data_IF_027317242759
#
_entry.id   IF_027317242759
#
_cell.length_a   1.000
_cell.length_b   1.000
_cell.length_c   1.000
_cell.angle_alpha   90.00
_cell.angle_beta   90.00
_cell.angle_gamma   90.00
#
_symmetry.space_group_name_H-M   'P 1'
#
loop_
_entity.id
_entity.type
_entity.pdbx_description
1 polymer ?
#
# COMPACT_ATOMS: atom_id res chain seq x y z
N UNK A 1 -2.53 -2.46 6.47
CA UNK A 1 -4.62 -2.61 5.83
C UNK A 1 -4.95 -2.80 7.56
N UNK A 2 -6.26 -2.18 7.61
CA UNK A 2 -7.42 -2.53 8.70
C UNK A 2 -7.45 -4.08 8.58
N UNK A 3 -8.07 -4.34 7.63
CA UNK A 3 -8.33 -5.70 7.05
C UNK A 3 -9.04 -6.18 5.82
N UNK A 4 -9.16 -7.12 5.14
CA UNK A 4 -9.61 -7.05 3.74
C UNK A 4 -11.07 -7.46 4.10
N UNK A 5 -12.03 -7.25 2.86
CA UNK A 5 -12.98 -7.04 2.46
C UNK A 5 -13.33 -8.55 1.25
N UNK A 6 -14.82 -9.18 2.40
CA UNK A 6 -15.24 -10.49 1.69
C UNK A 6 -14.51 -11.59 1.83
N UNK A 7 -15.11 -12.79 2.20
CA UNK A 7 -14.98 -14.27 1.39
C UNK A 7 -14.03 -14.59 0.51
N UNK A 8 -13.24 -15.36 0.93
CA UNK A 8 -12.66 -15.44 -0.63
C UNK A 8 -13.23 -16.23 -1.34
N UNK A 9 -14.05 -16.85 -1.32
CA UNK A 9 -14.75 -18.02 -1.98
C UNK A 9 -14.68 -19.19 -3.03
N UNK A 10 -13.66 -19.68 -2.31
CA UNK A 10 -12.33 -20.56 -2.94
C UNK A 10 -11.31 -19.63 -3.98
N UNK A 11 -11.55 -18.50 -4.02
CA UNK A 11 -10.14 -18.00 -4.86
C UNK A 11 -9.50 -17.92 -4.04
N UNK A 12 -7.98 -18.53 -4.28
CA UNK A 12 -6.69 -18.95 -3.68
C UNK A 12 -6.07 -17.96 -2.83
N UNK A 13 -5.77 -17.15 -4.41
CA UNK A 13 -4.50 -15.90 -4.17
C UNK A 13 -5.33 -14.75 -3.26
N UNK A 14 -6.77 -14.59 -2.84
CA UNK A 14 -7.12 -13.61 -1.96
C UNK A 14 -6.94 -14.12 -0.58
N UNK A 15 -7.08 -13.04 0.35
CA UNK A 15 -6.59 -13.09 1.67
C UNK A 15 -8.25 -13.22 2.10
N UNK A 16 -7.71 -14.59 2.98
CA UNK A 16 -8.93 -15.89 3.55
C UNK A 16 -9.49 -15.58 4.58
N UNK A 17 -9.09 -14.41 5.27
CA UNK A 17 -9.84 -14.28 6.76
C UNK A 17 -9.85 -12.76 6.98
N UNK A 18 -10.81 -12.05 6.18
CA UNK A 18 -11.30 -10.66 5.75
C UNK A 18 -11.50 -10.21 7.03
N UNK A 19 -11.66 -8.39 7.32
CA UNK A 19 -12.50 -8.26 8.49
C UNK A 19 -13.59 -7.98 8.47
N UNK A 20 -14.16 -7.38 7.14
CA UNK A 20 -15.19 -7.09 6.51
C UNK A 20 -16.09 -8.45 5.66
N UNK A 21 -16.80 -9.40 6.68
CA UNK A 21 -17.33 -10.36 6.05
C UNK A 21 -18.27 -10.38 4.85
N UNK A 22 -19.41 -9.61 5.14
CA UNK A 22 -20.32 -8.94 4.12
C UNK A 22 -20.60 -7.52 4.71
N UNK A 23 -21.31 -6.75 3.47
CA UNK A 23 -21.89 -5.24 4.29
C UNK A 23 -22.34 -5.42 5.43
N UNK A 24 -21.36 -4.18 6.27
CA UNK A 24 -21.48 -3.88 7.84
C UNK A 24 -21.68 -4.79 8.54
N UNK A 25 -20.87 -6.65 8.42
CA UNK A 25 -20.24 -7.50 9.27
C UNK A 25 -19.15 -7.38 9.42
N UNK A 26 -18.73 -7.36 10.95
CA UNK A 26 -17.28 -7.82 10.79
C UNK A 26 -16.70 -9.10 11.97
N UNK A 27 -15.33 -9.82 11.39
CA UNK A 27 -14.65 -10.74 12.23
C UNK A 27 -14.25 -10.07 13.57
N UNK A 28 -14.60 -10.09 14.54
CA UNK A 28 -13.84 -9.56 15.60
C UNK A 28 -12.74 -10.00 15.86
N UNK A 29 -12.72 -11.84 15.68
CA UNK A 29 -11.24 -12.02 15.72
C UNK A 29 -10.17 -11.23 15.35
N UNK A 30 -10.49 -11.18 13.61
CA UNK A 30 -9.26 -9.92 13.18
C UNK A 30 -9.53 -9.01 13.79
N UNK A 31 -10.39 -8.32 13.97
CA UNK A 31 -9.96 -6.84 15.00
C UNK A 31 -9.50 -6.76 16.31
N UNK A 32 -9.48 -7.74 17.14
CA UNK A 32 -8.90 -8.46 17.92
C UNK A 32 -7.20 -8.05 17.39
N UNK A 33 -7.18 -9.03 16.43
CA UNK A 33 -5.66 -9.14 15.91
C UNK A 33 -5.02 -7.64 15.24
N UNK A 34 -5.87 -6.66 15.19
CA UNK A 34 -5.46 -5.69 15.40
C UNK A 34 -5.29 -4.81 15.83
N UNK A 35 -6.03 -5.15 17.40
CA UNK A 35 -5.79 -4.40 18.72
C UNK A 35 -4.65 -4.80 19.40
N UNK A 36 -4.47 -6.21 19.27
CA UNK A 36 -3.14 -7.03 19.85
C UNK A 36 -2.28 -6.25 19.10
N UNK A 37 -1.83 -6.15 17.54
CA UNK A 37 -0.23 -5.40 16.88
C UNK A 37 -0.29 -4.30 17.59
N UNK A 38 -1.47 -3.29 17.92
CA UNK A 38 -1.47 -2.09 17.79
C UNK A 38 -0.63 -1.78 19.28
N UNK A 39 -1.42 -2.99 20.44
CA UNK A 39 -0.30 -2.80 21.53
C UNK A 39 0.57 -2.72 21.91
N UNK A 40 1.32 -4.28 20.74
CA UNK A 40 2.81 -4.15 20.60
C UNK A 40 3.47 -2.92 20.04
N UNK A 41 2.50 -2.23 18.98
CA UNK A 41 3.21 -1.44 18.51
C UNK A 41 3.79 -0.09 19.09
N UNK A 42 2.75 0.30 19.97
CA UNK A 42 2.92 0.90 21.64
C UNK A 42 3.88 0.92 22.35
N UNK A 43 3.77 -0.63 22.63
CA UNK A 43 5.07 -0.82 23.92
C UNK A 43 6.60 -0.69 23.17
N UNK A 44 6.66 -0.87 22.07
CA UNK A 44 7.98 -0.45 21.42
C UNK A 44 7.86 0.61 20.48
N UNK A 45 7.20 1.59 21.10
CA UNK A 45 7.34 2.91 20.42
C UNK A 45 7.03 3.34 19.32
N UNK A 46 6.72 2.08 18.31
CA UNK A 46 6.29 1.87 16.80
C UNK A 46 5.41 2.99 16.32
N UNK A 47 5.19 3.60 14.91
CA UNK A 47 4.01 3.86 14.28
C UNK A 47 3.63 2.86 13.55
N UNK A 48 2.04 3.11 13.58
CA UNK A 48 1.29 2.22 12.00
C UNK A 48 0.83 3.49 11.48
N UNK A 49 0.89 3.31 9.66
CA UNK A 49 0.08 3.68 9.36
C UNK A 49 -0.84 2.63 8.51
N UNK A 50 -2.37 3.00 8.54
CA UNK A 50 -3.31 2.14 8.66
C UNK A 50 -4.14 2.35 7.20
N UNK A 51 -4.24 1.56 6.23
CA UNK A 51 -5.01 2.01 5.19
C UNK A 51 -6.35 1.27 5.06
N UNK A 52 -7.47 2.09 4.99
CA UNK A 52 -8.92 0.97 5.20
C UNK A 52 -9.35 -0.03 3.88
N UNK A 53 -9.23 0.47 2.82
CA UNK A 53 -9.45 -0.48 1.64
C UNK A 53 -8.27 -0.55 0.69
N UNK A 54 -8.85 -1.05 -0.13
CA UNK A 54 -7.75 -1.31 -1.62
C UNK A 54 -8.23 -1.09 -2.63
N UNK A 55 -7.33 -0.90 -3.73
CA UNK A 55 -7.80 -1.12 -5.25
C UNK A 55 -8.19 -2.29 -5.67
N UNK A 56 -6.95 -3.75 -5.22
CA UNK A 56 -6.57 -4.67 -5.87
C UNK A 56 -7.54 -5.34 -4.97
N UNK A 57 -7.90 -6.60 -5.65
CA UNK A 57 -8.75 -7.91 -5.64
C UNK A 57 -8.38 -8.77 -4.46
N UNK A 58 -7.02 -8.60 -4.14
CA UNK A 58 -6.66 -9.84 -3.24
C UNK A 58 -6.62 -9.57 -1.74
N UNK A 59 -7.16 -8.06 -1.64
CA UNK A 59 -7.97 -8.41 -0.10
C UNK A 59 -9.24 -7.83 -0.24
N UNK A 60 -9.70 -7.96 -1.36
CA UNK A 60 -11.50 -7.51 -1.50
C UNK A 60 -11.11 -6.80 -2.53
N UNK A 61 -11.52 -5.50 -1.49
CA UNK A 61 -10.80 -3.72 -2.09
C UNK A 61 -12.38 -3.62 -2.64
N UNK A 62 -12.10 -2.45 -3.93
CA UNK A 62 -13.38 -1.89 -4.57
C UNK A 62 -14.41 -3.19 -4.88
N UNK A 63 -13.62 -3.78 -5.35
CA UNK A 63 -14.21 -5.15 -6.70
C UNK A 63 -14.95 -5.73 -5.55
N UNK A 64 -15.29 -5.85 -4.32
CA UNK A 64 -15.62 -6.53 -3.05
C UNK A 64 -17.13 -5.93 -3.19
N UNK A 65 -16.91 -4.53 -2.74
CA UNK A 65 -18.29 -3.91 -3.05
C UNK A 65 -19.55 -3.76 -3.95
N UNK A 66 -18.68 -3.76 -5.08
CA UNK A 66 -18.96 -4.26 -6.33
C UNK A 66 -19.98 -5.41 -6.88
N UNK A 67 -19.52 -6.24 -6.31
CA UNK A 67 -20.26 -7.61 -6.06
C UNK A 67 -21.18 -7.54 -4.75
N UNK A 68 -20.91 -7.04 -3.68
CA UNK A 68 -21.95 -7.21 -2.58
C UNK A 68 -23.43 -5.86 -3.31
N UNK A 69 -22.81 -5.43 -4.17
CA UNK A 69 -24.50 -4.72 -4.65
C UNK A 69 -24.82 -5.14 -6.25
N UNK A 70 -24.61 -6.25 -6.39
CA UNK A 70 -25.31 -7.33 -7.61
C UNK A 70 -24.38 -6.99 -9.05
N UNK A 71 -23.31 -6.48 -8.88
CA UNK A 71 -22.40 -6.66 -10.07
C UNK A 71 -21.54 -8.03 -10.30
N UNK A 72 -21.55 -7.85 -11.62
CA UNK A 72 -20.74 -9.37 -11.94
C UNK A 72 -19.52 -9.91 -11.32
N UNK A 73 -19.20 -10.99 -10.96
CA UNK A 73 -18.13 -11.41 -10.60
C UNK A 73 -16.27 -10.86 -10.70
N UNK A 74 -15.75 -10.43 -10.16
CA UNK A 74 -14.65 -9.37 -10.21
C UNK A 74 -13.55 -10.52 -10.84
N UNK A 75 -13.32 -9.53 -12.35
CA UNK A 75 -12.04 -10.10 -13.28
C UNK A 75 -10.63 -10.43 -12.04
N UNK A 76 -9.98 -11.42 -11.97
CA UNK A 76 -9.47 -11.94 -11.12
C UNK A 76 -7.93 -12.15 -12.17
N UNK A 77 -6.62 -11.47 -11.80
CA UNK A 77 -5.62 -11.01 -12.89
C UNK A 77 -4.87 -12.87 -12.84
N UNK A 78 -5.30 -13.56 -12.01
CA UNK A 78 -4.85 -15.38 -12.12
C UNK A 78 -5.49 -16.12 -13.04
N UNK A 79 -6.79 -15.72 -13.38
CA UNK A 79 -7.69 -16.07 -14.02
C UNK A 79 -6.87 -15.84 -15.37
N UNK A 80 -7.28 -17.46 -16.40
CA UNK A 80 -6.39 -17.77 -17.88
C UNK A 80 -7.47 -16.10 -18.86
N UNK A 81 -8.25 -16.02 -18.83
CA UNK A 81 -9.03 -15.12 -19.17
C UNK A 81 -9.23 -13.88 -19.04
N UNK A 82 -8.21 -13.40 -17.84
CA UNK A 82 -8.05 -12.04 -17.14
C UNK A 82 -6.96 -11.06 -18.14
N UNK A 83 -8.46 -9.47 -18.30
CA UNK A 83 -8.23 -8.89 -19.36
C UNK A 83 -8.01 -7.38 -18.54
N UNK A 84 -6.83 -6.83 -18.57
CA UNK A 84 -6.59 -5.86 -17.53
C UNK A 84 -7.39 -4.35 -18.19
N UNK A 85 -8.24 -4.15 -19.07
CA UNK A 85 -8.76 -3.23 -19.30
C UNK A 85 -10.53 -3.42 -18.91
N UNK A 86 -10.61 -4.85 -19.26
CA UNK A 86 -11.97 -5.30 -18.48
C UNK A 86 -11.79 -4.86 -16.89
N UNK A 87 -10.48 -5.17 -16.26
CA UNK A 87 -10.34 -5.25 -15.01
C UNK A 87 -10.74 -4.02 -14.39
N UNK A 88 -10.09 -2.54 -14.96
CA UNK A 88 -10.00 -1.40 -15.27
C UNK A 88 -11.66 -0.70 -14.82
N UNK A 89 -12.15 -0.99 -16.00
CA UNK A 89 -13.57 -0.89 -16.48
C UNK A 89 -14.36 -1.44 -15.42
N UNK A 90 -14.36 -2.70 -14.84
CA UNK A 90 -14.94 -2.97 -13.35
C UNK A 90 -14.44 -2.10 -12.53
N UNK A 91 -13.51 -2.06 -11.96
CA UNK A 91 -13.62 -1.42 -10.68
C UNK A 91 -13.82 -0.08 -10.88
N UNK A 92 -13.66 0.66 -11.88
CA UNK A 92 -14.19 2.23 -12.18
C UNK A 92 -15.54 2.51 -11.84
N UNK A 93 -16.15 1.31 -12.00
CA UNK A 93 -17.99 1.41 -11.45
C UNK A 93 -18.09 1.76 -10.09
N UNK A 94 -16.96 1.42 -9.11
CA UNK A 94 -17.12 1.84 -7.88
C UNK A 94 -17.47 3.14 -7.78
N UNK A 95 -16.82 4.04 -8.62
CA UNK A 95 -17.10 5.78 -8.18
C UNK A 95 -18.43 6.28 -8.60
N UNK A 96 -19.01 5.31 -9.13
CA UNK A 96 -20.76 5.81 -9.83
C UNK A 96 -22.02 4.66 -8.94
N UNK A 97 -21.09 3.99 -7.92
CA UNK A 97 -21.84 3.00 -7.12
C UNK A 97 -22.13 3.94 -5.79
N UNK A 98 -23.49 4.44 -6.08
CA UNK A 98 -23.83 4.78 -4.33
C UNK A 98 -23.58 4.12 -3.25
N UNK A 99 -24.42 2.69 -3.20
CA UNK A 99 -24.66 1.86 -2.32
C UNK A 99 -22.96 1.22 -1.70
N UNK A 100 -22.22 1.03 -2.42
CA UNK A 100 -20.45 0.75 -2.48
C UNK A 100 -19.89 1.75 -1.86
N UNK A 101 -20.23 2.72 -2.29
CA UNK A 101 -19.71 4.31 -1.12
C UNK A 101 -20.05 4.16 0.22
N UNK A 102 -21.21 4.18 0.72
CA UNK A 102 -21.96 4.25 1.79
C UNK A 102 -21.26 3.04 2.76
N UNK A 103 -21.87 1.81 2.10
CA UNK A 103 -20.35 0.63 2.49
C UNK A 103 -19.14 0.73 3.05
N UNK A 104 -18.60 1.53 2.46
CA UNK A 104 -17.27 1.49 2.59
C UNK A 104 -16.82 2.78 3.22
N UNK A 105 -18.07 3.61 3.91
CA UNK A 105 -18.38 4.76 4.82
C UNK A 105 -18.75 4.20 6.04
N UNK A 106 -19.65 3.18 5.79
CA UNK A 106 -20.01 2.38 6.90
C UNK A 106 -18.60 1.81 7.42
N UNK A 107 -17.72 1.11 7.16
CA UNK A 107 -16.56 0.55 7.13
C UNK A 107 -15.50 1.44 8.25
N UNK A 108 -15.29 2.94 7.54
CA UNK A 108 -14.49 3.65 7.86
C UNK A 108 -15.15 4.06 9.59
N UNK A 109 -16.60 4.02 9.47
CA UNK A 109 -16.94 4.70 10.87
C UNK A 109 -16.88 3.59 12.06
N UNK A 110 -16.97 1.57 11.46
CA UNK A 110 -17.01 0.59 12.48
C UNK A 110 -15.53 1.03 12.75
N UNK A 111 -14.27 1.09 12.02
CA UNK A 111 -13.18 1.37 12.22
C UNK A 111 -12.88 2.23 13.50
N UNK A 112 -12.95 3.40 13.17
CA UNK A 112 -12.71 4.77 13.87
C UNK A 112 -13.44 4.55 15.12
N UNK A 113 -14.68 4.35 14.84
CA UNK A 113 -15.37 4.08 16.71
C UNK A 113 -14.56 3.03 17.32
N UNK A 114 -13.88 2.08 17.19
CA UNK A 114 -13.15 0.74 17.66
C UNK A 114 -12.76 1.51 18.79
N UNK A 115 -12.90 0.55 20.31
CA UNK A 115 -11.82 0.98 21.36
C UNK A 115 -11.19 -0.52 21.53
N UNK A 116 -9.56 0.01 21.34
CA UNK A 116 -8.65 -1.33 21.77
C UNK A 116 -9.06 -2.15 22.89
N UNK A 117 -9.29 -3.58 22.95
CA UNK A 117 -9.88 -4.51 23.77
C UNK A 117 -8.47 -4.71 24.57
N UNK A 118 -7.50 -4.42 24.94
CA UNK A 118 -6.47 -4.57 24.98
C UNK A 118 -5.99 -3.46 25.50
N UNK A 119 -5.70 -2.44 24.87
CA UNK A 119 -5.06 -0.85 25.63
C UNK A 119 -6.24 -0.17 26.32
N UNK A 120 -7.74 -0.11 26.20
CA UNK A 120 -9.10 0.05 26.36
C UNK A 120 -8.68 1.91 26.16
N UNK A 121 -7.80 1.71 25.32
CA UNK A 121 -7.78 3.30 23.89
C UNK A 121 -8.65 3.28 23.07
N UNK A 122 -9.84 4.83 22.85
CA UNK A 122 -10.17 4.40 21.37
C UNK A 122 -9.04 4.60 20.01
N UNK A 123 -9.23 4.01 19.31
CA UNK A 123 -8.43 4.02 17.95
C UNK A 123 -8.11 5.59 17.28
N UNK A 124 -9.28 6.49 17.86
CA UNK A 124 -9.02 8.10 17.36
C UNK A 124 -8.02 8.13 18.40
N UNK A 125 -7.57 7.98 19.35
CA UNK A 125 -6.31 8.27 20.74
C UNK A 125 -5.24 7.38 21.21
N UNK A 126 -5.46 6.50 20.02
CA UNK A 126 -4.06 5.11 20.32
C UNK A 126 -2.39 5.87 19.83
N UNK A 127 -2.05 5.85 20.33
CA UNK A 127 -0.32 6.65 19.93
C UNK A 127 -0.12 5.55 19.34
N UNK A 128 -0.28 4.36 19.31
CA UNK A 128 0.53 3.59 18.07
C UNK A 128 -0.19 4.10 16.66
N UNK A 129 -0.83 4.56 16.58
CA UNK A 129 -1.04 4.98 14.91
C UNK A 129 -0.43 6.47 15.01
N UNK A 130 -0.19 6.48 13.72
CA UNK A 130 0.54 8.00 13.19
C UNK A 130 -0.73 8.65 12.16
N UNK A 131 -0.85 8.03 11.23
CA UNK A 131 -1.66 7.79 10.13
C UNK A 131 -2.71 6.93 9.51
N UNK A 132 -4.02 7.58 8.90
CA UNK A 132 -4.91 6.89 8.43
C UNK A 132 -4.51 6.66 6.42
N UNK A 133 -4.93 6.49 6.04
CA UNK A 133 -4.81 5.90 4.77
C UNK A 133 -5.92 5.61 4.19
N UNK A 134 -6.35 6.43 3.19
CA UNK A 134 -7.58 6.12 2.57
C UNK A 134 -7.69 5.05 1.79
N UNK A 135 -7.13 4.30 1.28
CA UNK A 135 -7.00 3.02 0.67
C UNK A 135 -5.31 2.79 -0.27
N UNK A 136 -5.13 1.59 -0.24
CA UNK A 136 -4.03 1.11 -0.52
C UNK A 136 -3.99 1.51 -2.04
N UNK A 137 -3.37 2.21 -2.85
CA UNK A 137 -3.37 2.32 -4.64
C UNK A 137 -4.15 3.24 -5.18
N UNK A 138 -5.07 4.19 -4.58
CA UNK A 138 -6.06 4.77 -5.23
C UNK A 138 -5.96 4.49 -6.25
N UNK A 139 -6.84 4.52 -7.39
CA UNK A 139 -6.94 4.94 -8.87
C UNK A 139 -8.37 4.93 -9.48
N UNK A 140 -8.58 6.14 -10.26
CA UNK A 140 -9.48 6.29 -10.96
C UNK A 140 -9.81 5.03 -11.93
N UNK A 141 -9.38 4.21 -12.18
CA UNK A 141 -9.13 3.02 -13.36
C UNK A 141 -9.26 3.55 -14.99
N UNK A 142 -9.87 4.29 -14.90
CA UNK A 142 -10.12 4.79 -16.35
C UNK A 142 -10.10 6.54 -16.53
N UNK A 143 -9.65 7.03 -17.03
CA UNK A 143 -9.98 9.01 -17.38
C UNK A 143 -11.57 9.18 -17.31
N UNK A 144 -12.55 8.36 -17.56
CA UNK A 144 -14.09 8.93 -17.69
C UNK A 144 -14.32 8.60 -15.92
N UNK A 145 -13.56 8.11 -15.21
CA UNK A 145 -14.36 7.56 -14.18
C UNK A 145 -12.75 8.47 -12.84
N UNK A 146 -12.02 9.48 -13.46
CA UNK A 146 -11.54 10.65 -12.78
C UNK A 146 -12.19 11.55 -11.87
N UNK A 147 -12.99 12.39 -12.35
CA UNK A 147 -14.34 13.09 -11.66
C UNK A 147 -14.48 12.67 -10.65
N UNK A 148 -15.42 11.30 -11.07
CA UNK A 148 -16.29 10.70 -9.69
C UNK A 148 -14.81 9.97 -8.51
N UNK A 149 -13.96 10.13 -9.21
CA UNK A 149 -12.73 9.29 -8.05
C UNK A 149 -12.35 10.79 -6.93
N UNK A 150 -12.08 11.56 -7.50
CA UNK A 150 -11.73 12.75 -6.89
C UNK A 150 -12.32 13.23 -5.44
N UNK A 151 -13.87 13.21 -6.63
CA UNK A 151 -14.66 13.68 -5.50
C UNK A 151 -15.15 12.75 -4.66
N UNK A 152 -14.63 11.11 -4.77
CA UNK A 152 -15.32 10.25 -3.87
C UNK A 152 -13.73 10.40 -2.58
N UNK A 153 -12.87 10.53 -3.15
CA UNK A 153 -11.58 10.50 -2.28
C UNK A 153 -11.62 12.28 -1.22
N UNK A 154 -12.16 13.03 -1.58
CA UNK A 154 -12.46 14.38 -0.75
C UNK A 154 -13.73 13.90 -0.01
N UNK A 155 -14.41 13.05 -0.42
CA UNK A 155 -15.34 12.79 0.45
C UNK A 155 -15.01 11.85 1.40
N UNK A 156 -14.27 10.84 1.13
CA UNK A 156 -13.77 9.81 2.57
C UNK A 156 -12.87 11.03 2.87
N UNK A 157 -11.66 11.65 2.70
CA UNK A 157 -11.11 12.32 3.25
C UNK A 157 -11.76 13.14 4.27
N UNK A 158 -12.99 14.00 4.13
CA UNK A 158 -13.64 15.03 5.24
C UNK A 158 -14.78 14.52 6.03
N UNK A 159 -14.89 12.41 5.84
CA UNK A 159 -15.44 12.07 6.56
C UNK A 159 -14.63 11.57 7.96
N UNK A 160 -13.33 11.21 7.48
CA UNK A 160 -12.07 10.62 7.99
C UNK A 160 -11.78 11.38 9.34
N UNK A 161 -11.57 12.57 9.00
CA UNK A 161 -10.98 14.03 9.60
C UNK A 161 -12.49 14.53 9.96
N UNK A 162 -14.01 14.35 10.34
CA UNK A 162 -14.66 14.62 10.86
C UNK A 162 -15.13 13.66 11.96
N UNK A 163 -14.57 12.04 12.15
CA UNK A 163 -14.57 11.44 13.10
C UNK A 163 -13.13 11.59 14.17
N UNK A 164 -11.82 11.66 13.74
CA UNK A 164 -10.35 11.46 14.15
C UNK A 164 -9.99 12.87 13.02
N UNK A 165 -9.31 13.54 14.78
CA UNK A 165 -8.94 15.05 14.45
C UNK A 165 -7.41 15.20 15.02
N UNK A 166 -7.37 13.66 15.46
CA UNK A 166 -5.93 13.61 16.00
C UNK A 166 -5.06 12.75 15.11
N UNK A 167 -4.98 12.31 14.47
CA UNK A 167 -4.29 11.23 13.25
C UNK A 167 -3.80 12.17 12.12
N UNK A 168 -2.85 12.32 11.41
CA UNK A 168 -2.57 12.56 10.11
C UNK A 168 -3.44 11.48 9.04
N UNK A 169 -3.83 12.03 7.59
CA UNK A 169 -4.34 11.30 7.00
C UNK A 169 -3.69 11.71 5.61
N UNK A 170 -3.55 10.85 5.24
CA UNK A 170 -3.11 10.27 3.62
C UNK A 170 -3.90 9.82 2.56
N UNK A 171 -3.62 9.79 1.61
CA UNK A 171 -4.46 9.03 0.14
C UNK A 171 -3.63 7.87 0.19
N UNK A 172 -2.78 6.95 0.83
CA UNK A 172 -2.09 5.87 -0.18
C UNK A 172 -1.71 5.79 -1.82
N UNK A 173 -1.78 6.75 -2.39
CA UNK A 173 -1.68 7.13 -3.59
C UNK A 173 -0.16 6.96 -4.40
N UNK A 174 0.41 5.63 -5.43
CA UNK A 174 0.88 5.57 -5.97
C UNK A 174 2.10 7.05 -6.55
N UNK A 175 1.34 7.90 -6.80
CA UNK A 175 2.26 8.83 -7.56
C UNK A 175 0.95 8.79 -8.61
N UNK A 176 1.60 9.61 -9.68
CA UNK A 176 1.22 10.02 -10.92
C UNK A 176 0.67 8.22 -11.74
N UNK A 177 1.55 7.91 -11.56
CA UNK A 177 1.12 5.99 -12.15
C UNK A 177 0.29 5.76 -11.99
N UNK A 178 -0.77 5.88 -10.87
CA UNK A 178 -2.20 5.53 -10.47
C UNK A 178 -3.28 6.63 -11.95
N UNK A 179 -2.82 7.63 -11.73
CA UNK A 179 -3.69 7.94 -13.16
C UNK A 179 -3.10 8.52 -14.54
N UNK A 180 -2.28 7.83 -15.09
CA UNK A 180 -1.94 7.59 -16.60
C UNK A 180 -0.85 8.75 -16.64
N UNK A 181 0.31 8.75 -15.77
CA UNK A 181 0.97 9.44 -15.76
C UNK A 181 0.42 11.00 -15.84
N UNK A 182 -0.72 11.33 -15.64
CA UNK A 182 -1.36 12.68 -15.18
C UNK A 182 -1.21 12.82 -13.90
N UNK A 183 0.12 14.12 -13.36
CA UNK A 183 0.73 14.39 -12.67
C UNK A 183 -1.08 15.31 -12.01
N UNK A 184 -1.52 16.42 -12.79
CA UNK A 184 -2.25 16.94 -12.40
C UNK A 184 -3.46 16.60 -11.54
N UNK A 185 -3.60 15.22 -11.52
CA UNK A 185 -4.93 14.49 -10.68
C UNK A 185 -4.08 13.95 -9.50
N UNK A 186 -2.98 13.61 -9.35
CA UNK A 186 -2.15 13.61 -8.33
C UNK A 186 -2.47 15.00 -7.42
N UNK A 187 -2.17 15.91 -8.46
CA UNK A 187 -2.13 17.67 -7.45
C UNK A 187 -3.49 17.83 -6.55
N UNK A 188 -4.20 17.54 -7.58
CA UNK A 188 -5.47 17.97 -7.45
C UNK A 188 -6.47 16.95 -5.85
N UNK A 189 -5.57 15.89 -5.98
CA UNK A 189 -6.16 14.78 -4.93
C UNK A 189 -5.40 15.48 -3.99
N UNK A 190 -4.44 15.69 -3.97
CA UNK A 190 -3.60 16.39 -2.67
C UNK A 190 -3.96 17.15 -2.33
N UNK A 191 -4.08 18.32 -2.76
CA UNK A 191 -4.66 19.52 -3.14
C UNK A 191 -5.71 19.84 -1.42
N UNK A 192 -6.78 18.98 -1.56
CA UNK A 192 -7.68 18.95 -0.08
C UNK A 192 -6.91 19.16 0.90
N UNK A 193 -7.09 20.02 1.83
CA UNK A 193 -7.58 20.42 2.81
C UNK A 193 -6.98 19.45 4.31
N UNK A 194 -7.91 18.29 4.11
CA UNK A 194 -7.80 17.54 4.94
C UNK A 194 -6.49 16.33 4.67
N UNK A 195 -6.18 16.47 3.56
CA UNK A 195 -4.93 15.18 3.24
C UNK A 195 -3.68 16.11 3.98
N UNK A 196 -2.52 15.36 4.70
CA UNK A 196 -2.05 16.23 5.64
C UNK A 196 -0.80 15.99 4.94
N UNK A 197 -0.38 14.84 4.36
CA UNK A 197 1.12 14.21 3.39
C UNK A 197 0.71 13.89 1.99
N UNK A 198 1.54 13.62 1.53
CA UNK A 198 1.77 12.87 -0.04
C UNK A 198 2.42 11.91 0.26
N UNK A 199 1.66 10.44 -0.80
CA UNK A 199 2.79 9.50 -1.30
C UNK A 199 2.71 9.22 -2.17
N UNK A 200 3.75 8.42 -2.57
CA UNK A 200 4.54 7.83 -3.92
C UNK A 200 4.57 6.54 -3.39
N UNK A 201 4.51 5.44 -4.43
CA UNK A 201 5.02 4.37 -4.40
C UNK A 201 5.82 4.17 -5.87
N UNK A 202 6.80 3.47 -5.79
CA UNK A 202 7.70 2.64 -6.98
C UNK A 202 8.13 1.54 -7.11
N UNK A 203 7.97 1.10 -8.29
CA UNK A 203 8.02 -0.87 -8.70
C UNK A 203 8.86 -0.58 -10.12
N UNK A 204 9.72 -0.44 -9.47
CA UNK A 204 10.76 -0.84 -10.99
C UNK A 204 10.29 -2.07 -12.05
N UNK A 205 10.26 -3.04 -11.49
CA UNK A 205 9.84 -4.27 -12.11
C UNK A 205 8.83 -4.15 -12.44
N UNK A 206 7.51 -4.28 -11.86
CA UNK A 206 6.23 -3.74 -12.44
C UNK A 206 5.82 -2.90 -13.24
N UNK A 207 6.82 -1.80 -13.68
CA UNK A 207 6.44 -1.11 -14.81
C UNK A 207 7.91 -0.98 -15.87
N UNK A 208 7.77 -1.77 -15.65
CA UNK A 208 9.44 -2.58 -17.02
C UNK A 208 10.31 -1.96 -16.81
N UNK A 209 10.65 -1.19 -15.87
CA UNK A 209 11.78 -0.39 -15.84
C UNK A 209 12.98 -1.29 -15.83
N UNK A 210 12.65 -2.29 -14.64
CA UNK A 210 13.44 -3.33 -14.20
C UNK A 210 12.94 -4.74 -14.89
N UNK A 211 14.19 -5.22 -15.66
CA UNK A 211 13.77 -6.52 -16.39
C UNK A 211 14.56 -7.58 -15.75
N UNK A 212 14.33 -9.15 -15.88
CA UNK A 212 15.13 -10.09 -15.80
C UNK A 212 16.52 -10.25 -16.00
N UNK A 213 17.02 -9.30 -17.42
CA UNK A 213 18.19 -9.27 -17.93
C UNK A 213 18.65 -8.04 -17.32
N UNK A 214 17.98 -7.78 -16.23
CA UNK A 214 18.78 -5.93 -15.95
C UNK A 214 19.98 -7.03 -15.13
N UNK A 215 20.72 -6.31 -15.96
CA UNK A 215 22.48 -6.59 -15.52
C UNK A 215 23.03 -4.92 -14.81
N UNK A 216 24.15 -4.96 -14.10
CA UNK A 216 24.95 -3.71 -13.64
C UNK A 216 24.74 -2.37 -14.21
N UNK A 217 24.54 -2.96 -15.97
CA UNK A 217 24.91 -1.89 -16.69
C UNK A 217 23.18 -0.80 -16.77
N UNK A 218 21.94 -1.92 -16.19
CA UNK A 218 21.12 -1.38 -16.56
C UNK A 218 20.31 -0.10 -15.16
N UNK A 219 21.04 -1.13 -14.37
CA UNK A 219 20.64 0.07 -12.64
C UNK A 219 20.80 1.95 -12.95
N UNK A 220 21.65 2.14 -13.42
CA UNK A 220 21.90 3.76 -13.77
C UNK A 220 20.53 3.90 -14.49
N UNK A 221 19.68 3.59 -14.74
CA UNK A 221 18.52 3.66 -15.66
C UNK A 221 17.60 3.88 -15.14
N UNK A 222 17.55 2.52 -14.37
CA UNK A 222 16.19 2.48 -13.09
C UNK A 222 16.33 3.72 -12.55
N UNK A 223 17.53 3.81 -11.76
CA UNK A 223 17.95 4.87 -10.59
C UNK A 223 17.23 6.00 -11.32
N UNK A 224 17.73 6.53 -12.46
CA UNK A 224 17.54 7.46 -13.30
C UNK A 224 15.57 7.85 -13.43
N UNK A 225 14.95 6.97 -13.78
CA UNK A 225 13.50 6.92 -14.25
C UNK A 225 12.95 6.99 -12.41
N UNK A 226 13.49 6.38 -11.71
CA UNK A 226 13.14 6.67 -10.14
C UNK A 226 13.46 7.73 -9.91
N UNK A 227 14.68 8.22 -9.84
CA UNK A 227 14.83 9.60 -9.53
C UNK A 227 14.13 11.38 -10.23
N UNK A 228 13.68 10.88 -11.81
CA UNK A 228 12.98 11.78 -12.33
C UNK A 228 11.46 11.53 -12.06
N UNK A 229 10.85 10.24 -11.33
CA UNK A 229 9.76 9.94 -10.96
C UNK A 229 9.30 11.12 -9.30
N UNK A 230 10.47 10.86 -8.42
CA UNK A 230 10.29 11.54 -7.12
C UNK A 230 10.18 12.81 -7.53
N UNK A 231 11.88 13.57 -8.29
CA UNK A 231 11.57 14.46 -8.59
C UNK A 231 10.18 15.59 -8.80
N UNK A 232 9.63 14.79 -9.88
CA UNK A 232 7.94 15.24 -10.30
C UNK A 232 7.13 15.50 -8.78
N UNK A 233 7.07 14.60 -8.50
CA UNK A 233 6.16 14.82 -7.55
C UNK A 233 6.70 15.60 -6.11
N UNK A 234 7.79 15.61 -6.15
CA UNK A 234 8.85 16.72 -5.07
C UNK A 234 8.40 18.31 -5.41
N UNK A 235 8.18 18.38 -6.84
CA UNK A 235 7.72 19.61 -7.11
C UNK A 235 6.27 19.47 -6.55
N UNK A 236 5.60 18.94 -7.13
CA UNK A 236 3.94 19.03 -6.30
C UNK A 236 3.85 19.12 -5.15
N UNK A 237 4.50 18.31 -3.78
CA UNK A 237 5.19 18.40 -2.40
C UNK A 237 5.18 20.03 -2.12
N UNK A 238 5.98 20.57 -3.34
CA UNK A 238 6.54 22.02 -2.45
C UNK A 238 5.12 23.17 -3.19
N UNK A 239 4.81 23.17 -3.89
CA UNK A 239 3.65 23.14 -4.61
C UNK A 239 2.59 23.49 -3.64
N UNK A 240 1.99 22.56 -3.06
CA UNK A 240 1.44 22.27 -1.85
C UNK A 240 1.42 22.91 -0.36
N UNK A 241 3.14 22.72 -0.58
CA UNK A 241 3.71 23.07 1.13
C UNK A 241 3.06 21.68 2.10
N UNK A 242 3.02 20.67 1.30
CA UNK A 242 3.24 19.12 2.57
C UNK A 242 4.11 18.33 1.87
N UNK A 243 4.43 17.72 3.31
CA UNK A 243 5.43 17.04 3.31
C UNK A 243 5.29 15.47 2.15
N UNK A 244 6.21 14.89 1.69
CA UNK A 244 5.80 14.02 0.97
C UNK A 244 6.64 12.26 1.58
N UNK A 245 6.13 11.61 1.37
CA UNK A 245 6.68 9.60 1.78
C UNK A 245 6.55 9.12 0.88
N UNK A 246 7.95 8.20 0.79
CA UNK A 246 8.20 7.53 -0.40
C UNK A 246 7.61 6.12 0.53
N UNK A 247 6.05 5.54 0.35
CA UNK A 247 5.49 4.81 0.90
C UNK A 247 5.78 3.71 0.56
N UNK A 248 6.15 3.39 -0.73
CA UNK A 248 6.59 1.68 -1.25
C UNK A 248 7.65 1.78 -2.14
N UNK A 249 8.60 1.05 -1.98
CA UNK A 249 9.69 0.84 -2.91
C UNK A 249 10.30 -0.46 -2.92
N UNK A 250 10.57 -1.23 -3.79
CA UNK A 250 11.27 -2.54 -3.31
C UNK A 250 12.05 -2.65 -4.58
N UNK A 251 13.05 -3.86 -4.78
CA UNK A 251 13.74 -4.56 -5.52
C UNK A 251 13.64 -5.83 -5.27
N UNK A 252 13.63 -7.07 -6.34
CA UNK A 252 13.52 -8.55 -5.92
C UNK A 252 15.43 -8.60 -6.04
N UNK A 253 15.93 -9.70 -5.33
CA UNK A 253 17.28 -9.89 -5.41
C UNK A 253 17.72 -10.08 -6.74
N UNK A 254 19.26 -10.34 -6.93
CA UNK A 254 19.74 -10.01 -8.11
C UNK A 254 18.95 -11.65 -8.73
N UNK A 255 18.73 -11.82 -10.25
CA UNK A 255 18.14 -12.68 -10.86
C UNK A 255 16.79 -13.20 -10.33
N UNK A 256 16.07 -12.44 -9.59
CA UNK A 256 14.87 -12.10 -9.26
C UNK A 256 14.61 -13.80 -8.87
N UNK A 257 15.77 -14.13 -7.49
CA UNK A 257 15.54 -15.67 -6.88
C UNK A 257 14.83 -15.27 -5.60
N UNK A 258 14.26 -16.26 -4.87
CA UNK A 258 13.42 -16.38 -3.79
C UNK A 258 14.59 -17.01 -2.73
N UNK A 259 15.66 -17.53 -3.03
CA UNK A 259 16.66 -18.16 -2.14
C UNK A 259 17.16 -16.93 -1.53
N UNK A 260 17.33 -17.26 -0.15
CA UNK A 260 17.93 -15.79 0.68
C UNK A 260 19.30 -15.57 0.66
N UNK A 261 20.23 -16.81 0.17
CA UNK A 261 21.52 -16.73 -0.24
C UNK A 261 21.75 -16.01 -1.51
N UNK A 262 20.69 -15.54 -1.98
CA UNK A 262 21.10 -14.96 -3.60
C UNK A 262 21.65 -13.64 -2.91
N UNK A 263 22.56 -12.83 -4.06
CA UNK A 263 23.18 -11.41 -4.30
C UNK A 263 21.51 -10.55 -4.03
N UNK A 264 21.91 -9.66 -3.12
CA UNK A 264 21.00 -8.15 -2.85
C UNK A 264 21.83 -7.47 -3.56
N UNK A 265 22.73 -7.04 -4.52
CA UNK A 265 23.76 -6.35 -4.71
C UNK A 265 22.86 -5.15 -5.51
N UNK A 266 22.01 -5.17 -6.71
CA UNK A 266 21.22 -4.22 -7.36
C UNK A 266 20.40 -3.71 -6.22
N UNK A 267 19.65 -4.77 -5.05
CA UNK A 267 18.76 -4.07 -4.64
C UNK A 267 19.62 -3.00 -3.75
N UNK A 268 20.45 -3.47 -2.96
CA UNK A 268 21.46 -2.26 -2.05
C UNK A 268 21.74 -1.40 -2.86
N UNK A 269 22.12 -0.90 -4.24
CA UNK A 269 22.61 0.15 -5.04
C UNK A 269 21.11 0.61 -5.23
N UNK A 270 20.12 0.03 -5.36
CA UNK A 270 18.78 0.65 -5.34
C UNK A 270 18.42 1.90 -4.53
N UNK A 271 18.33 0.86 -3.50
CA UNK A 271 18.07 1.41 -1.83
C UNK A 271 18.98 2.32 -1.47
N UNK A 272 20.21 2.69 -1.18
CA UNK A 272 21.25 3.41 -1.88
C UNK A 272 21.03 4.83 -2.46
N UNK A 273 20.01 4.86 -3.16
CA UNK A 273 20.43 5.54 -4.23
C UNK A 273 18.61 6.18 -3.49
N UNK A 274 17.23 5.37 -3.33
CA UNK A 274 16.54 6.09 -2.51
C UNK A 274 16.54 6.69 -1.57
N UNK A 275 16.79 6.25 -0.74
CA UNK A 275 17.32 7.53 0.81
C UNK A 275 18.39 7.95 0.23
N UNK A 276 19.15 8.58 -0.74
CA UNK A 276 19.62 9.49 -0.98
C UNK A 276 19.28 10.38 -1.89
N UNK A 277 18.05 9.92 -1.96
CA UNK A 277 17.03 11.48 -2.44
C UNK A 277 16.58 12.25 -1.56
N UNK A 278 15.74 11.99 -0.05
CA UNK A 278 15.64 12.33 0.94
C UNK A 278 16.70 13.57 1.42
N UNK A 279 17.70 13.00 1.41
CA UNK A 279 19.24 14.07 1.72
C UNK A 279 19.22 15.71 0.07
N UNK A 280 18.74 15.16 -0.90
CA UNK A 280 18.37 16.16 -1.63
C UNK A 280 17.34 16.72 -2.15
N UNK A 281 16.21 16.55 -0.59
CA UNK A 281 15.40 17.14 -1.11
C UNK A 281 14.06 16.94 0.58
N UNK A 282 14.81 17.94 1.33
CA UNK A 282 13.92 18.03 2.63
C UNK A 282 12.63 17.69 2.86
N UNK A 283 12.04 18.01 1.65
CA UNK A 283 10.34 17.76 1.97
C UNK A 283 10.31 16.33 1.68
N UNK A 284 11.31 15.16 1.40
CA UNK A 284 10.89 14.48 1.33
C UNK A 284 10.65 13.33 3.08
N UNK A 285 10.17 13.15 4.18
CA UNK A 285 10.00 13.13 5.39
C UNK A 285 10.10 11.40 6.15
N UNK A 286 9.40 10.53 4.96
CA UNK A 286 10.19 9.09 5.19
C UNK A 286 10.03 8.37 4.02
N UNK A 287 10.48 7.15 4.14
CA UNK A 287 10.41 6.00 3.88
C UNK A 287 9.93 4.73 3.70
N UNK A 288 9.40 4.10 3.36
CA UNK A 288 8.99 2.84 3.83
C UNK A 288 9.24 1.85 3.01
N UNK A 289 10.00 0.82 2.66
CA UNK A 289 10.85 -0.22 2.02
C UNK A 289 9.27 -1.45 1.90
N UNK A 290 9.16 -2.20 0.75
CA UNK A 290 8.31 -3.03 0.63
C UNK A 290 9.58 -4.16 0.52
N UNK A 291 9.41 -5.17 1.13
CA UNK A 291 8.96 -5.33 2.24
C UNK A 291 9.56 -6.45 3.57
N UNK A 292 9.07 -6.50 4.86
CA UNK A 292 9.76 -6.61 5.74
C UNK A 292 9.79 -7.96 5.89
N UNK A 293 10.77 -8.64 5.64
CA UNK A 293 10.27 -10.32 5.88
C UNK A 293 10.67 -10.99 6.83
N UNK A 294 11.60 -10.58 7.83
CA UNK A 294 11.82 -10.51 9.30
C UNK A 294 12.42 -12.31 9.24
N UNK A 295 12.53 -12.86 10.29
CA UNK A 295 13.23 -14.36 10.26
C UNK A 295 12.39 -15.22 8.98
N UNK A 296 11.14 -15.28 8.75
CA UNK A 296 10.73 -15.58 7.46
C UNK A 296 11.41 -16.37 6.41
N UNK A 297 11.41 -17.57 6.07
CA UNK A 297 12.01 -18.02 4.53
C UNK A 297 11.17 -18.11 3.36
N UNK A 298 11.15 -18.16 2.41
CA UNK A 298 10.65 -18.88 1.22
C UNK A 298 10.56 -20.46 1.30
N UNK A 299 9.58 -20.99 0.97
CA UNK A 299 9.54 -22.39 1.15
C UNK A 299 9.90 -22.58 -0.36
N UNK A 300 10.78 -24.11 -0.37
CA UNK A 300 11.49 -24.13 -1.85
C UNK A 300 10.64 -24.82 -2.19
N UNK A 301 10.28 -24.24 -3.59
CA UNK A 301 9.13 -24.69 -5.04
C UNK A 301 7.82 -24.48 -4.36
N UNK A 302 7.58 -23.64 -3.72
CA UNK A 302 6.13 -22.76 -3.16
C UNK A 302 6.56 -21.09 -3.78
N UNK A 303 5.67 -20.62 -4.70
CA UNK A 303 5.84 -19.52 -4.75
C UNK A 303 4.92 -18.43 -4.00
N UNK A 304 3.57 -19.05 -3.81
CA UNK A 304 2.65 -18.71 -3.05
C UNK A 304 2.39 -19.10 -2.07
N UNK A 305 1.45 -17.77 -1.46
CA UNK A 305 1.31 -18.28 0.49
C UNK A 305 0.20 -19.44 0.45
N UNK A 306 0.08 -20.18 1.34
CA UNK A 306 -0.14 -21.03 2.33
C UNK A 306 -0.55 -21.21 3.48
N UNK A 307 -1.92 -20.73 3.98
CA UNK A 307 -2.38 -21.37 5.38
C UNK A 307 -1.60 -22.16 6.00
N UNK A 308 -1.12 -21.06 7.16
CA UNK A 308 0.32 -21.76 7.41
C UNK A 308 1.46 -21.15 7.77
N UNK A 309 2.06 -20.95 6.24
CA UNK A 309 3.27 -20.31 5.82
C UNK A 309 3.41 -18.87 7.03
N UNK A 310 4.80 -18.65 6.98
CA UNK A 310 5.12 -16.96 7.49
C UNK A 310 4.45 -16.18 7.15
N UNK A 311 4.61 -15.10 7.43
CA UNK A 311 4.03 -13.89 6.28
C UNK A 311 5.63 -13.22 6.57
N UNK A 312 5.80 -12.95 5.10
CA UNK A 312 6.96 -12.69 4.44
C UNK A 312 6.85 -11.10 3.72
N UNK A 313 5.84 -10.67 3.79
CA UNK A 313 5.27 -9.01 3.64
C UNK A 313 4.76 -9.05 2.30
N UNK A 314 4.67 -9.75 1.11
CA UNK A 314 4.18 -9.81 -0.08
C UNK A 314 2.40 -10.56 0.12
N UNK A 315 1.71 -9.75 -0.71
CA UNK A 315 -0.01 -10.32 -0.41
C UNK A 315 0.42 -11.95 -0.60
N UNK A 316 -1.04 -12.44 -0.38
CA UNK A 316 -0.97 -13.89 -0.90
C UNK A 316 -0.80 -14.51 -2.21
N UNK A 317 -1.34 -13.53 -3.14
CA UNK A 317 -1.17 -13.58 -4.49
C UNK A 317 -0.23 -13.34 -4.87
N UNK A 318 0.83 -12.40 -4.55
CA UNK A 318 2.21 -12.43 -4.81
C UNK A 318 3.36 -13.45 -4.67
N UNK A 319 4.10 -13.29 -5.38
CA UNK A 319 5.48 -14.10 -5.03
C UNK A 319 5.98 -14.18 -4.01
N UNK A 320 5.76 -14.86 -3.05
CA UNK A 320 6.30 -14.67 -1.46
C UNK A 320 7.79 -14.39 -1.06
N UNK A 321 8.55 -13.39 -0.45
CA UNK A 321 9.76 -13.36 -0.73
C UNK A 321 10.04 -13.04 -1.67
N UNK A 322 10.16 -12.51 -2.62
CA UNK A 322 10.83 -12.04 -3.79
C UNK A 322 11.39 -10.43 -3.62
N UNK A 323 10.59 -9.38 -2.97
CA UNK A 323 10.55 -8.37 -2.57
C UNK A 323 11.37 -8.26 -1.05
N UNK A 324 11.23 -9.26 -0.26
CA UNK A 324 11.46 -9.44 1.29
C UNK A 324 12.52 -9.59 1.37
N UNK A 325 12.82 -8.41 2.97
CA UNK A 325 14.59 -7.63 3.72
C UNK A 325 13.77 -8.52 4.53
N UNK A 326 14.77 -9.74 4.65
CA UNK A 326 15.13 -10.72 5.42
C UNK A 326 16.46 -10.18 6.74
N UNK A 327 16.79 -10.94 7.64
CA UNK A 327 17.20 -10.52 8.61
C UNK A 327 18.68 -10.93 8.48
N UNK A 328 18.74 -12.22 6.98
CA UNK A 328 20.21 -12.63 6.82
C UNK A 328 20.66 -11.57 5.98
N UNK A 329 19.86 -10.79 5.00
CA UNK A 329 20.62 -9.57 4.38
C UNK A 329 21.34 -7.87 4.76
N UNK A 330 22.18 -8.58 5.28
CA UNK A 330 23.15 -8.00 6.20
C UNK A 330 23.98 -6.66 5.48
N UNK A 331 23.67 -6.70 3.91
CA UNK A 331 24.20 -5.65 3.29
C UNK A 331 23.13 -4.68 2.70
N UNK A 332 22.01 -5.36 2.60
CA UNK A 332 20.76 -4.54 2.45
C UNK A 332 20.51 -3.68 3.99
N UNK A 333 20.92 -4.55 5.14
CA UNK A 333 20.52 -3.57 6.48
C UNK A 333 21.72 -2.81 6.70
N UNK A 334 22.99 -3.20 6.50
CA UNK A 334 24.01 -2.10 6.49
C UNK A 334 23.69 -0.56 5.75
N UNK A 335 22.86 -1.06 4.15
CA UNK A 335 22.34 0.29 3.63
C UNK A 335 21.21 1.09 4.74
N UNK A 336 20.35 0.57 4.79
CA UNK A 336 19.63 0.67 6.04
C UNK A 336 19.69 1.68 6.81
N UNK A 337 20.20 0.91 7.84
CA UNK A 337 21.22 1.54 9.34
C UNK A 337 22.28 2.92 8.88
N UNK A 338 22.42 2.61 7.50
CA UNK A 338 23.73 4.50 7.12
C UNK A 338 23.15 5.20 7.01
N UNK A 339 21.45 5.23 5.96
CA UNK A 339 20.99 6.20 5.95
C UNK A 339 20.37 6.52 7.08
N UNK A 340 19.74 5.40 8.32
CA UNK A 340 19.00 6.06 9.16
C UNK A 340 19.82 6.88 10.62
N UNK A 341 21.20 7.05 10.19
CA UNK A 341 21.86 7.49 11.42
C UNK A 341 21.85 8.80 10.73
N UNK A 342 21.80 9.04 9.43
CA UNK A 342 21.64 10.77 8.59
C UNK A 342 20.84 11.69 8.81
N UNK A 343 19.41 10.81 9.40
CA UNK A 343 18.23 11.10 9.83
C UNK A 343 18.17 11.49 10.72
N UNK A 344 19.05 12.10 11.83
CA UNK A 344 18.55 12.41 13.55
C UNK A 344 18.84 13.71 13.53
#
# INVERSE_FOLDING_TARGET
>A
MVGGEGLSNGYKYRLQQPLQTAPGKFDENIAVGLDYLLAEMDKRQMKAVLHFTNTWEWSGGLSQYLEWNGYPATPFPKDPSFDWNKFQQYVAQFFTCEPCKEQVDTYIRYVLARTNTITKKPYVQDPAIMAWEIMNEPRPMTLAATPAFETWMRHTAALIKSLDKNHLLTTGSEGDAASDRKIDVFERVHSDPNIDYLTIHIWPKNWGWFRDTATVKGMPVVIGKARTYVDNHVVVAQQLGKPLVIEEFGLPRDGQVFTPDASTKLRDEYFAAMFGMMKAHPIIVGYNFWAFGGTARPIPGQVFWKKGDAYMGDPGGEEQGLNSVFDADKSTWAVVGKYLKTMK
#
